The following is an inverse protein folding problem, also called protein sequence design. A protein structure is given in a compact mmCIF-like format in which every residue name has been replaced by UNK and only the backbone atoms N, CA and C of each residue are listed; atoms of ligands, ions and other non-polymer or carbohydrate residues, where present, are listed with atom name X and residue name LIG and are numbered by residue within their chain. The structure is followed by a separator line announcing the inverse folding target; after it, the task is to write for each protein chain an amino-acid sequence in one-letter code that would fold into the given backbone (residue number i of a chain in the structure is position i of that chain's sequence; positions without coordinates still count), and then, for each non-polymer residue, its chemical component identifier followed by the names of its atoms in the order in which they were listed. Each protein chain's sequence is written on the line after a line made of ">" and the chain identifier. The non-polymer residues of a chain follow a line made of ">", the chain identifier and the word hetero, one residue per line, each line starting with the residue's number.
data_IF_845148403825
#
_entry.id   IF_845148403825
#
_cell.length_a   1.000
_cell.length_b   1.000
_cell.length_c   1.000
_cell.angle_alpha   90.00
_cell.angle_beta   90.00
_cell.angle_gamma   90.00
#
_symmetry.space_group_name_H-M   'P 1'
#
loop_
_entity.id
_entity.type
_entity.pdbx_description
1 polymer ?
#
# COMPACT_ATOMS: atom_id res chain seq x y z
N UNK A 1 -13.46 9.37 -12.11
CA UNK A 1 -13.05 10.29 -10.89
C UNK A 1 -11.79 9.55 -10.50
N UNK A 2 -12.17 8.98 -9.67
CA UNK A 2 -11.49 8.39 -8.62
C UNK A 2 -10.26 7.63 -9.37
N UNK A 3 -10.27 6.73 -10.50
CA UNK A 3 -9.48 5.85 -11.77
C UNK A 3 -8.81 7.04 -12.81
N UNK A 4 -9.23 8.15 -12.52
CA UNK A 4 -7.90 9.57 -12.98
C UNK A 4 -7.41 9.90 -11.96
N UNK A 5 -7.57 9.95 -11.07
CA UNK A 5 -6.76 10.19 -9.39
C UNK A 5 -5.58 9.09 -9.35
N UNK A 6 -6.42 8.11 -9.11
CA UNK A 6 -5.55 6.42 -8.87
C UNK A 6 -4.28 6.52 -10.20
N UNK A 7 -5.02 6.29 -11.74
CA UNK A 7 -3.74 6.85 -12.66
C UNK A 7 -2.43 7.70 -12.24
N UNK A 8 -3.43 8.82 -12.26
CA UNK A 8 -2.30 10.10 -11.94
C UNK A 8 -0.94 9.54 -10.33
N UNK A 9 -2.05 9.05 -9.92
CA UNK A 9 -1.03 8.86 -8.33
C UNK A 9 0.08 7.71 -8.87
N UNK A 10 -0.30 6.50 -9.42
CA UNK A 10 0.64 5.45 -10.55
C UNK A 10 1.52 5.94 -10.94
N UNK A 11 1.55 6.47 -11.91
CA UNK A 11 3.08 7.21 -12.60
C UNK A 11 3.65 7.71 -11.70
N UNK A 12 2.96 9.45 -10.98
CA UNK A 12 4.37 10.13 -10.29
C UNK A 12 4.01 10.71 -8.93
N UNK A 13 2.85 10.45 -8.70
CA UNK A 13 2.16 11.10 -7.22
C UNK A 13 2.56 9.82 -6.23
N UNK A 14 3.19 10.88 -5.14
CA UNK A 14 3.40 10.11 -3.80
C UNK A 14 2.91 10.71 -2.96
N UNK A 15 2.06 10.29 -1.86
CA UNK A 15 1.62 11.38 -0.55
C UNK A 15 3.08 10.57 0.08
N UNK A 16 2.46 11.88 0.82
CA UNK A 16 3.60 12.12 2.28
C UNK A 16 2.54 11.12 3.64
N UNK A 17 3.22 10.84 5.11
CA UNK A 17 2.52 10.34 6.13
C UNK A 17 0.98 10.73 6.19
N UNK A 18 1.46 12.63 6.29
CA UNK A 18 -0.04 12.96 6.44
C UNK A 18 -1.31 12.66 5.44
N UNK A 19 -1.04 12.94 3.99
CA UNK A 19 -1.67 12.43 3.35
C UNK A 19 -2.30 11.18 3.22
N UNK A 20 -1.64 10.27 3.32
CA UNK A 20 -1.76 8.72 3.31
C UNK A 20 -2.78 8.28 4.93
N UNK A 21 -2.16 9.27 5.82
CA UNK A 21 -3.66 8.97 7.08
C UNK A 21 -5.05 9.86 6.67
N UNK A 22 -4.82 10.75 5.82
CA UNK A 22 -6.15 11.52 5.81
C UNK A 22 -7.10 10.63 4.21
N UNK A 23 -6.53 10.23 3.61
CA UNK A 23 -6.59 9.43 2.41
C UNK A 23 -7.08 8.15 2.79
N UNK A 24 -6.50 7.47 3.59
CA UNK A 24 -6.72 5.93 3.81
C UNK A 24 -7.40 5.79 5.33
N UNK A 25 -7.79 6.79 6.11
CA UNK A 25 -7.95 7.23 7.32
C UNK A 25 -6.78 6.04 8.05
N UNK A 26 -5.80 5.98 8.05
CA UNK A 26 -4.99 5.32 8.88
C UNK A 26 -4.39 5.97 10.03
N UNK A 27 -4.33 5.49 11.24
CA UNK A 27 -3.57 6.39 12.25
C UNK A 27 -1.90 6.39 12.21
N UNK A 28 -1.13 7.31 12.25
CA UNK A 28 -0.36 8.21 11.98
C UNK A 28 1.07 7.25 12.36
N UNK A 29 0.75 6.51 14.00
CA UNK A 29 1.57 5.64 14.79
C UNK A 29 1.72 4.54 14.03
N UNK A 30 0.86 3.87 13.24
CA UNK A 30 0.45 2.62 12.37
C UNK A 30 1.08 2.61 11.57
N UNK A 31 1.28 3.50 10.58
CA UNK A 31 2.03 3.72 9.35
C UNK A 31 3.60 3.68 10.00
N UNK A 32 3.69 4.45 10.54
CA UNK A 32 5.35 4.55 11.30
C UNK A 32 6.04 3.04 11.77
N UNK A 33 4.92 2.40 12.40
CA UNK A 33 5.44 1.11 12.90
C UNK A 33 5.95 -0.02 12.11
N UNK A 34 4.42 0.32 11.04
CA UNK A 34 4.77 -0.69 9.79
C UNK A 34 5.91 -0.97 8.88
N UNK A 35 6.15 0.79 8.60
CA UNK A 35 7.74 1.13 8.08
C UNK A 35 8.57 0.72 9.07
N UNK A 36 9.02 1.19 10.25
CA UNK A 36 10.05 0.58 10.76
C UNK A 36 10.02 -1.10 10.46
N UNK A 37 9.10 -1.45 10.94
CA UNK A 37 9.31 -2.94 10.76
C UNK A 37 9.66 -3.61 9.54
N UNK A 38 9.63 -2.77 8.77
CA UNK A 38 10.03 -2.93 7.00
C UNK A 38 8.86 -3.85 6.20
N UNK A 39 7.73 -3.63 6.96
CA UNK A 39 6.69 -4.57 6.22
C UNK A 39 5.84 -3.59 5.46
N UNK A 40 6.28 -2.16 5.57
CA UNK A 40 5.29 -1.22 4.46
C UNK A 40 6.75 -0.43 4.50
N UNK A 41 6.91 -0.19 2.72
CA UNK A 41 7.81 0.03 2.18
C UNK A 41 7.47 1.61 2.35
N UNK A 42 8.44 2.69 2.41
CA UNK A 42 8.35 4.54 2.06
C UNK A 42 9.60 4.44 1.56
N UNK A 43 9.99 5.51 0.51
CA UNK A 43 11.14 6.57 0.18
C UNK A 43 11.39 7.29 1.08
N UNK A 44 12.78 7.71 1.15
CA UNK A 44 12.74 8.63 2.42
C UNK A 44 13.46 8.36 3.25
N UNK A 45 14.26 9.18 3.91
CA UNK A 45 15.14 8.44 5.36
C UNK A 45 14.37 8.81 6.80
N UNK A 46 14.23 10.08 6.79
CA UNK A 46 12.95 10.69 7.75
C UNK A 46 11.70 10.72 7.75
N UNK A 47 11.14 10.32 9.39
CA UNK A 47 9.46 10.18 8.61
C UNK A 47 9.08 11.41 7.77
N UNK A 48 9.42 12.73 7.97
CA UNK A 48 9.18 13.69 7.58
C UNK A 48 8.91 14.06 5.95
N UNK A 49 10.07 12.94 5.57
CA UNK A 49 10.79 12.99 4.22
C UNK A 49 10.19 11.48 3.60
N UNK A 50 9.26 10.81 4.34
CA UNK A 50 8.74 9.47 3.68
C UNK A 50 7.86 9.41 2.47
N UNK A 51 7.81 9.14 1.95
CA UNK A 51 6.65 9.44 0.46
C UNK A 51 5.88 8.08 0.44
N UNK A 52 4.80 8.02 -0.01
CA UNK A 52 4.69 6.35 -0.38
C UNK A 52 3.97 6.78 -1.69
N UNK A 53 4.39 5.22 -2.91
CA UNK A 53 4.24 5.27 -4.23
C UNK A 53 2.18 5.08 -3.70
N UNK A 54 2.05 4.41 -5.24
CA UNK A 54 0.35 3.85 -5.47
C UNK A 54 0.47 2.71 -4.45
N UNK A 55 1.00 1.75 -5.20
CA UNK A 55 1.66 0.21 -4.34
C UNK A 55 1.97 0.17 -2.94
N UNK A 56 2.80 1.24 -2.24
CA UNK A 56 2.50 1.12 -1.29
C UNK A 56 1.38 1.86 -0.52
N UNK A 57 0.68 2.22 -1.22
CA UNK A 57 -1.03 2.89 -0.79
C UNK A 57 -1.78 2.04 -0.62
N UNK A 58 -2.00 1.19 -1.97
CA UNK A 58 -2.64 0.33 -1.72
C UNK A 58 -1.87 -1.21 -0.78
N UNK A 59 -0.82 -1.10 -0.33
CA UNK A 59 -0.33 -2.31 0.60
C UNK A 59 -0.75 -2.15 2.24
N UNK A 60 -0.35 -0.58 2.04
CA UNK A 60 -1.12 -0.38 3.73
C UNK A 60 -2.38 -0.42 3.54
N UNK A 61 -3.68 0.43 2.42
CA UNK A 61 -4.98 -0.33 3.13
C UNK A 61 -5.44 -1.65 3.32
N UNK A 62 -4.32 -2.52 2.31
CA UNK A 62 -4.86 -4.07 2.72
C UNK A 62 -4.23 -4.96 3.57
N UNK A 63 -3.20 -4.36 4.08
CA UNK A 63 -2.39 -4.57 5.62
C UNK A 63 -3.48 -4.33 6.61
N UNK A 64 -4.03 -2.78 6.38
CA UNK A 64 -4.47 -2.49 7.84
C UNK A 64 -6.41 -3.16 8.03
N UNK A 65 -6.55 -3.47 6.37
CA UNK A 65 -7.51 -4.42 6.33
C UNK A 65 -7.94 -5.58 6.96
N UNK A 66 -6.63 -6.19 6.53
CA UNK A 66 -6.29 -7.40 7.03
C UNK A 66 -6.24 -7.96 8.35
N UNK A 67 -5.60 -6.74 9.09
CA UNK A 67 -5.25 -6.93 10.60
C UNK A 67 -6.67 -6.47 11.48
N UNK A 68 -7.28 -5.52 10.73
CA UNK A 68 -8.56 -5.48 11.88
C UNK A 68 -9.85 -6.39 10.96
N UNK A 69 -9.73 -7.04 10.20
CA UNK A 69 -10.92 -7.97 10.04
C UNK A 69 -10.69 -9.31 10.57
N UNK A 70 -9.35 -9.72 10.31
CA UNK A 70 -9.02 -10.92 11.07
C UNK A 70 -8.17 -10.77 12.52
N UNK A 71 -8.03 -10.03 13.00
CA UNK A 71 -7.64 -9.83 13.81
C UNK A 71 -6.03 -10.35 13.91
N UNK A 72 -5.16 -9.91 12.36
CA UNK A 72 -4.19 -11.10 12.13
C UNK A 72 -2.60 -9.91 12.62
N UNK A 73 -1.69 -10.32 13.19
CA UNK A 73 -0.81 -9.99 13.52
C UNK A 73 0.11 -9.30 12.17
N UNK A 74 1.06 -8.07 12.14
CA UNK A 74 1.53 -7.61 11.40
C UNK A 74 2.03 -8.36 10.23
N UNK A 75 2.76 -9.34 10.69
CA UNK A 75 3.97 -10.12 9.30
C UNK A 75 2.74 -10.95 8.92
N UNK A 76 1.70 -11.41 9.38
CA UNK A 76 0.96 -12.23 8.62
C UNK A 76 -0.04 -11.64 7.63
N UNK A 77 -0.49 -10.16 8.33
CA UNK A 77 -1.25 -9.05 7.16
C UNK A 77 0.04 -8.88 5.85
N UNK A 78 1.21 -8.92 5.90
CA UNK A 78 1.99 -8.49 5.18
C UNK A 78 2.03 -9.27 4.48
N UNK A 79 2.39 -10.83 5.00
CA UNK A 79 2.31 -12.10 4.15
C UNK A 79 0.97 -12.55 3.06
N UNK A 80 -0.23 -11.59 3.88
CA UNK A 80 -0.75 -11.46 2.77
C UNK A 80 -1.08 -11.03 1.68
N UNK A 81 -0.70 -9.73 1.92
CA UNK A 81 -0.58 -8.36 0.89
C UNK A 81 0.49 -8.53 0.04
N UNK A 82 1.50 -9.46 -0.13
CA UNK A 82 2.78 -9.96 -0.24
C UNK A 82 2.11 -10.91 -2.20
N UNK A 83 1.21 -11.67 -1.56
CA UNK A 83 0.47 -12.84 -2.36
C UNK A 83 -0.67 -11.89 -2.81
N UNK A 84 -1.38 -11.13 -2.49
CA UNK A 84 -2.36 -10.70 -3.31
C UNK A 84 -1.77 -9.25 -4.33
N UNK A 85 -0.19 -8.43 -4.15
CA UNK A 85 0.50 -8.00 -5.01
C UNK A 85 0.63 -8.89 -6.05
N UNK A 86 1.07 -10.33 -5.54
CA UNK A 86 1.60 -11.60 -6.69
C UNK A 86 0.39 -11.63 -8.09
N UNK A 87 -0.81 -12.10 -7.09
CA UNK A 87 -1.96 -12.00 -7.84
C UNK A 87 -2.57 -11.12 -8.92
N UNK A 88 -2.16 -9.58 -8.06
CA UNK A 88 -2.14 -8.62 -9.41
C UNK A 88 -1.25 -8.07 -10.27
N UNK A 89 -0.70 -9.08 -10.32
CA UNK A 89 0.80 -9.05 -11.24
C UNK A 89 0.37 -9.83 -12.16
N UNK A 90 0.15 -11.28 -11.90
CA UNK A 90 -0.07 -12.42 -12.49
C UNK A 90 -1.76 -11.73 -13.47
N UNK A 91 -2.52 -11.64 -12.85
CA UNK A 91 -3.44 -11.28 -13.59
C UNK A 91 -3.02 -9.61 -14.84
N UNK A 92 -2.31 -9.06 -14.10
CA UNK A 92 -2.11 -8.02 -15.21
C UNK A 92 -1.22 -8.83 -16.18
N UNK A 93 -0.59 -9.60 -16.36
CA UNK A 93 0.48 -10.54 -17.19
C UNK A 93 -1.18 -11.17 -18.01
N UNK A 94 -1.79 -12.13 -17.45
CA UNK A 94 -2.87 -12.44 -18.39
C UNK A 94 -3.69 -11.41 -19.10
N UNK A 95 -4.05 -10.51 -18.68
CA UNK A 95 -4.65 -9.42 -19.64
C UNK A 95 -3.83 -8.91 -20.65
N UNK A 96 -2.60 -8.57 -20.18
CA UNK A 96 -1.85 -8.71 -21.74
C UNK A 96 -1.55 -9.09 -22.40
N UNK A 97 -1.66 -10.55 -22.13
CA UNK A 97 -1.47 -11.92 -23.05
C UNK A 97 -2.95 -12.20 -23.35
N UNK A 98 -4.17 -11.75 -23.70
CA UNK A 98 -5.39 -11.88 -24.20
C UNK A 98 -5.87 -12.77 -23.28
N UNK A 99 -5.55 -13.20 -22.08
CA UNK A 99 -5.81 -14.72 -21.56
C UNK A 99 -7.49 -14.55 -20.62
N UNK A 100 -7.04 -12.87 -19.85
CA UNK A 100 -8.31 -13.02 -19.05
C UNK A 100 -8.85 -11.68 -19.39
#
# INVERSE_FOLDING_TARGET
>A
MSDEIAGAMLEDACLTIEELCTVCALEREWIVRRVEEGLLPASGTAVSEWRFSSANIVRARRMRKIERDFDAAPELAALVADMLEEMDELRARLRRAGLA
#
